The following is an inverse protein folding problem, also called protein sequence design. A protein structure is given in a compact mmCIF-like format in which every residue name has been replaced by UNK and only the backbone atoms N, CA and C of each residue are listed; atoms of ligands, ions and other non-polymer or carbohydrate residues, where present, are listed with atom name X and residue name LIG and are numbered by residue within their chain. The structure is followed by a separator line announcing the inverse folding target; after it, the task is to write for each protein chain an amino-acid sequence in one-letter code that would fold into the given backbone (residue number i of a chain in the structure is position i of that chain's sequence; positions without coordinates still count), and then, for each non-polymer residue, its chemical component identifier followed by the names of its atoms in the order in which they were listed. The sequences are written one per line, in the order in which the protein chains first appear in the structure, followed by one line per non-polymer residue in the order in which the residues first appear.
data_IF_790291036530
#
_entry.id   IF_790291036530
#
_cell.length_a   1.000
_cell.length_b   1.000
_cell.length_c   1.000
_cell.angle_alpha   90.00
_cell.angle_beta   90.00
_cell.angle_gamma   90.00
#
_symmetry.space_group_name_H-M   'P 1'
#
loop_
_entity.id
_entity.type
_entity.pdbx_description
1 polymer ?
#
# COMPACT_ATOMS: atom_id res chain seq x y z
N UNK A 1 9.08 40.20 3.81
CA UNK A 1 8.73 38.49 4.21
C UNK A 1 8.38 37.62 2.88
N UNK A 2 8.86 36.57 2.95
CA UNK A 2 8.81 35.34 2.69
C UNK A 2 7.80 34.79 1.95
N UNK A 3 7.16 35.13 0.62
CA UNK A 3 6.25 33.91 0.19
C UNK A 3 6.48 32.71 0.38
N UNK A 4 5.54 31.96 1.19
CA UNK A 4 5.63 30.44 1.23
C UNK A 4 5.24 29.81 -0.32
N UNK A 5 6.46 29.10 -0.79
CA UNK A 5 6.26 28.17 -2.19
C UNK A 5 5.58 27.04 -1.24
N UNK A 6 4.39 26.96 -1.91
CA UNK A 6 3.34 25.75 -1.19
C UNK A 6 3.75 24.85 -2.70
N UNK A 7 4.63 23.84 -2.43
CA UNK A 7 4.93 22.96 -3.10
C UNK A 7 3.39 21.81 -3.70
N UNK A 8 2.74 22.92 -4.89
CA UNK A 8 1.32 22.16 -5.43
C UNK A 8 2.15 21.30 -6.45
N UNK A 9 3.26 20.26 -6.43
CA UNK A 9 3.70 19.09 -7.42
C UNK A 9 2.59 18.15 -6.76
N UNK A 10 1.70 18.22 -7.57
CA UNK A 10 0.97 17.05 -7.41
C UNK A 10 1.22 15.43 -8.16
N UNK A 11 2.81 15.34 -6.89
CA UNK A 11 3.06 14.13 -7.39
C UNK A 11 3.19 13.14 -7.10
N UNK A 12 1.96 12.28 -7.86
CA UNK A 12 1.92 10.61 -7.40
C UNK A 12 1.62 9.95 -6.33
N UNK A 13 0.40 9.68 -5.99
CA UNK A 13 0.22 8.97 -4.97
C UNK A 13 0.72 7.90 -4.36
N UNK A 14 1.76 8.14 -3.73
CA UNK A 14 2.65 6.89 -3.37
C UNK A 14 2.24 5.82 -2.84
N UNK A 15 2.11 4.58 -3.63
CA UNK A 15 1.51 3.57 -2.37
C UNK A 15 2.61 2.91 -2.20
N UNK A 16 1.68 2.69 -0.71
CA UNK A 16 2.35 1.63 0.23
C UNK A 16 2.31 0.36 0.27
N UNK A 17 2.87 -0.36 0.40
CA UNK A 17 2.59 -2.39 0.47
C UNK A 17 2.56 -1.85 1.69
N UNK A 18 1.48 -3.09 2.36
CA UNK A 18 1.72 -2.75 4.20
C UNK A 18 1.27 -3.83 4.29
N UNK A 19 1.53 -4.61 5.85
CA UNK A 19 1.12 -5.88 6.36
C UNK A 19 -0.41 -5.57 6.85
N UNK A 20 -1.19 -6.65 6.83
CA UNK A 20 -2.71 -6.92 7.55
C UNK A 20 -2.08 -8.25 8.58
N UNK A 21 -3.06 -8.18 9.32
CA UNK A 21 -3.25 -9.22 10.35
C UNK A 21 -4.57 -9.18 10.67
N UNK A 22 -5.02 -10.93 10.55
CA UNK A 22 -6.65 -11.18 11.29
C UNK A 22 -6.30 -11.20 12.29
N UNK A 23 -7.15 -10.28 13.34
CA UNK A 23 -7.56 -10.24 14.51
C UNK A 23 -8.05 -11.34 15.50
N UNK A 24 -8.56 -12.70 14.56
CA UNK A 24 -8.60 -13.61 15.28
C UNK A 24 -7.61 -14.18 16.00
N UNK A 25 -6.71 -15.19 14.36
CA UNK A 25 -5.85 -15.74 14.53
C UNK A 25 -3.90 -15.58 14.29
N UNK A 26 -3.82 -13.81 13.86
CA UNK A 26 -3.08 -13.91 13.67
C UNK A 26 -2.05 -14.22 12.45
N UNK A 27 -3.29 -14.27 11.18
CA UNK A 27 -2.64 -14.78 10.17
C UNK A 27 -2.74 -13.60 9.10
N UNK A 28 -1.22 -13.72 8.59
CA UNK A 28 -0.60 -12.36 7.66
C UNK A 28 -1.53 -12.01 6.22
N UNK A 29 -1.73 -11.37 5.74
CA UNK A 29 -1.96 -11.06 4.39
C UNK A 29 -0.99 -9.34 3.70
N UNK A 30 -0.57 -9.25 2.86
CA UNK A 30 -0.30 -8.05 2.54
C UNK A 30 -1.34 -7.45 1.50
N UNK A 31 -1.36 -5.68 1.46
CA UNK A 31 -2.01 -5.19 0.75
C UNK A 31 -1.53 -3.78 0.23
N UNK A 32 -1.80 -2.77 -0.79
CA UNK A 32 -1.86 -2.11 -1.33
C UNK A 32 -2.65 -0.76 -0.67
N UNK A 33 -2.13 0.03 0.08
CA UNK A 33 -3.42 1.23 0.23
C UNK A 33 -2.04 2.45 -0.30
N UNK A 34 -3.15 3.78 -0.35
CA UNK A 34 -2.59 5.03 -0.74
C UNK A 34 -1.79 5.67 0.43
N UNK A 35 -0.81 6.06 0.36
CA UNK A 35 -0.05 7.25 1.31
C UNK A 35 -0.92 7.85 2.24
N UNK A 36 -1.40 8.52 2.04
CA UNK A 36 -2.49 10.05 2.31
C UNK A 36 -3.52 9.19 2.83
N UNK A 37 -4.19 7.90 2.77
CA UNK A 37 -5.17 7.38 3.39
C UNK A 37 -5.13 6.70 4.84
N UNK A 38 -6.46 6.68 5.42
CA UNK A 38 -6.03 5.90 6.63
C UNK A 38 -5.49 4.64 6.79
N UNK A 39 -5.21 4.21 8.12
CA UNK A 39 -4.62 2.32 8.21
C UNK A 39 -5.76 1.39 7.65
N UNK A 40 -5.40 0.48 7.04
CA UNK A 40 -6.50 -0.13 6.09
C UNK A 40 -6.92 -1.30 7.16
N UNK A 41 -8.53 -1.06 7.15
CA UNK A 41 -9.22 -2.40 8.10
C UNK A 41 -10.01 -2.74 6.80
N UNK A 42 -10.55 -4.09 6.58
CA UNK A 42 -11.04 -5.27 5.78
C UNK A 42 -11.64 -6.16 6.58
N UNK A 43 -12.85 -6.73 5.54
CA UNK A 43 -12.80 -8.17 6.25
C UNK A 43 -12.48 -8.87 5.18
N UNK A 44 -12.26 -10.28 5.41
CA UNK A 44 -11.58 -11.29 4.84
C UNK A 44 -11.61 -12.92 5.39
N UNK A 45 -11.65 -13.81 4.43
CA UNK A 45 -12.07 -15.01 5.14
C UNK A 45 -10.64 -15.21 5.91
N UNK A 46 -10.20 -15.58 6.84
CA UNK A 46 -9.24 -16.54 7.44
C UNK A 46 -9.07 -17.62 7.44
N UNK A 47 -8.02 -18.14 6.59
CA UNK A 47 -7.97 -19.43 6.48
C UNK A 47 -7.60 -20.37 7.18
N UNK A 48 -7.24 -20.29 8.51
CA UNK A 48 -7.11 -21.06 9.46
C UNK A 48 -8.70 -21.43 10.27
N UNK A 49 -9.38 -20.59 10.05
CA UNK A 49 -10.54 -20.84 10.76
C UNK A 49 -11.83 -20.91 9.81
N UNK A 50 -11.45 -20.76 8.43
CA UNK A 50 -12.59 -20.42 7.35
C UNK A 50 -13.99 -19.59 7.73
N UNK A 51 -13.22 -18.69 8.35
CA UNK A 51 -14.30 -17.60 8.54
C UNK A 51 -14.20 -16.01 8.21
N UNK A 52 -15.36 -15.16 8.14
CA UNK A 52 -14.56 -14.05 7.91
C UNK A 52 -14.21 -13.11 8.93
N UNK A 53 -12.99 -12.37 8.86
CA UNK A 53 -12.30 -12.16 10.39
C UNK A 53 -12.18 -10.73 9.52
N UNK A 54 -12.09 -9.86 11.08
CA UNK A 54 -11.14 -8.42 10.42
C UNK A 54 -9.92 -8.31 10.87
N UNK A 55 -9.77 -7.91 9.11
CA UNK A 55 -7.95 -8.16 9.05
C UNK A 55 -7.47 -6.23 9.24
N UNK A 56 -6.55 -5.89 10.15
CA UNK A 56 -5.84 -4.90 10.22
C UNK A 56 -4.46 -4.34 9.85
N UNK A 57 -3.98 -3.22 9.39
CA UNK A 57 -2.98 -2.97 9.24
C UNK A 57 -1.90 -2.77 10.33
N UNK A 58 -0.98 -3.55 10.12
CA UNK A 58 0.41 -3.84 11.42
C UNK A 58 1.42 -3.00 11.02
N UNK A 59 1.82 -2.79 10.09
CA UNK A 59 3.09 -2.31 9.70
C UNK A 59 2.81 -2.10 8.11
N UNK A 60 3.62 -1.20 7.77
CA UNK A 60 4.19 -0.70 6.59
C UNK A 60 5.46 -1.65 6.07
N UNK A 61 5.60 -2.67 5.01
CA UNK A 61 6.24 -3.06 4.23
C UNK A 61 7.50 -2.44 3.57
N UNK A 62 7.11 -1.58 2.30
CA UNK A 62 7.74 -0.43 1.45
C UNK A 62 6.92 0.10 1.10
N UNK A 63 7.71 1.41 0.24
CA UNK A 63 7.13 2.26 -0.72
C UNK A 63 7.03 1.75 -1.72
N UNK A 64 5.84 1.77 -2.86
CA UNK A 64 6.07 1.13 -3.93
C UNK A 64 6.31 2.57 -5.14
N UNK A 65 7.27 2.46 -5.73
CA UNK A 65 7.28 3.65 -7.06
C UNK A 65 6.77 3.14 -8.22
N UNK A 66 5.93 4.48 -8.93
CA UNK A 66 5.65 4.16 -10.08
C UNK A 66 7.00 3.88 -11.35
N UNK A 67 7.04 2.69 -11.48
CA UNK A 67 8.27 2.34 -12.85
C UNK A 67 7.44 3.39 -14.24
N UNK A 68 8.33 4.05 -14.64
CA UNK A 68 8.55 4.69 -15.92
C UNK A 68 7.78 4.37 -16.68
N UNK A 69 6.81 4.34 -17.84
CA UNK A 69 6.65 3.54 -19.02
C UNK A 69 7.91 3.18 -19.89
N UNK A 70 9.01 4.76 -19.93
CA UNK A 70 10.24 4.44 -20.58
C UNK A 70 11.27 3.38 -20.56
N UNK A 71 11.12 3.31 -19.27
CA UNK A 71 12.06 1.79 -19.26
C UNK A 71 11.53 0.01 -19.42
N UNK A 72 10.57 0.19 -19.35
CA UNK A 72 9.89 -0.88 -19.91
C UNK A 72 9.78 -1.50 -21.02
N UNK A 73 9.94 -0.38 -21.93
CA UNK A 73 9.85 -0.42 -23.54
C UNK A 73 11.64 -0.93 -23.99
N UNK A 74 12.42 -0.66 -23.58
CA UNK A 74 13.86 -1.44 -23.12
C UNK A 74 14.12 -2.01 -22.78
N UNK A 75 13.93 -2.66 -21.56
CA UNK A 75 13.83 -3.96 -21.28
C UNK A 75 13.43 -5.36 -21.88
N UNK A 76 12.23 -4.70 -22.81
CA UNK A 76 11.78 -6.01 -23.83
C UNK A 76 12.44 -6.07 -24.67
N UNK A 77 13.03 -5.31 -25.58
CA UNK A 77 13.85 -5.22 -26.98
C UNK A 77 15.25 -6.00 -26.24
N UNK A 78 16.00 -5.96 -25.63
CA UNK A 78 17.45 -6.92 -24.91
C UNK A 78 16.71 -8.02 -24.85
#
# INVERSE_FOLDING_TARGET
MRLSFIFQAAKSARQLLVNCESQATGHRTMRIRERTQDKLEFLHIDPWIDQEVLYKETRKIKTLEKQNKREMHISRLT
#
